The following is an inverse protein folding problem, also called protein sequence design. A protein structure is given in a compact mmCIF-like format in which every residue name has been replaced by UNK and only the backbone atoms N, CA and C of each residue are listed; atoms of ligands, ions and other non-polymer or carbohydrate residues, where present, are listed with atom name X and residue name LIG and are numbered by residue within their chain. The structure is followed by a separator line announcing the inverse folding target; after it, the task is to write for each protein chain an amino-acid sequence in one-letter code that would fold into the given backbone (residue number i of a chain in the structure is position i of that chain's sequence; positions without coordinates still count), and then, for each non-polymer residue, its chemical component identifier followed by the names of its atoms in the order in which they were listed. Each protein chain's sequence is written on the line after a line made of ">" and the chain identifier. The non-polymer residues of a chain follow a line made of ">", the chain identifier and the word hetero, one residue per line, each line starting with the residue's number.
data_IF_295451657214
#
_entry.id   IF_295451657214
#
_cell.length_a   1.000
_cell.length_b   1.000
_cell.length_c   1.000
_cell.angle_alpha   90.00
_cell.angle_beta   90.00
_cell.angle_gamma   90.00
#
_symmetry.space_group_name_H-M   'P 1'
#
loop_
_entity.id
_entity.type
_entity.pdbx_description
1 polymer ?
#
# COMPACT_ATOMS: atom_id res chain seq x y z
N UNK A 1 -4.53 29.08 -6.82
CA UNK A 1 -6.08 28.88 -6.41
C UNK A 1 -6.17 27.10 -7.09
N UNK A 2 -6.27 27.61 -8.25
CA UNK A 2 -6.16 26.19 -9.42
C UNK A 2 -5.19 25.30 -9.24
N UNK A 3 -4.01 25.59 -9.16
CA UNK A 3 -2.96 24.61 -9.21
C UNK A 3 -2.62 23.70 -7.90
N UNK A 4 -2.81 24.42 -6.43
CA UNK A 4 -3.37 23.87 -5.47
C UNK A 4 -4.06 23.26 -5.07
N UNK A 5 -5.16 22.74 -5.78
CA UNK A 5 -6.22 22.23 -6.03
C UNK A 5 -6.15 20.86 -6.73
N UNK A 6 -5.65 21.11 -7.78
CA UNK A 6 -5.01 19.53 -8.45
C UNK A 6 -4.17 19.43 -7.77
N UNK A 7 -3.09 19.36 -6.97
CA UNK A 7 -1.85 19.07 -6.19
C UNK A 7 -2.23 18.19 -5.02
N UNK A 8 -3.44 18.75 -4.59
CA UNK A 8 -4.43 18.38 -3.07
C UNK A 8 -5.10 16.96 -4.04
N UNK A 9 -5.44 16.73 -5.03
CA UNK A 9 -6.59 16.08 -5.80
C UNK A 9 -5.35 15.15 -5.63
N UNK A 10 -3.95 15.29 -6.67
CA UNK A 10 -3.25 14.17 -7.00
C UNK A 10 -3.04 13.72 -6.25
N UNK A 11 -2.70 14.47 -4.83
CA UNK A 11 -1.71 13.40 -3.19
C UNK A 11 -3.24 12.45 -2.99
N UNK A 12 -4.52 13.08 -2.63
CA UNK A 12 -5.45 12.16 -2.44
C UNK A 12 -5.87 10.86 -3.36
N UNK A 13 -5.44 10.67 -4.62
CA UNK A 13 -5.95 9.97 -5.26
C UNK A 13 -4.70 8.81 -5.43
N UNK A 14 -3.54 9.51 -5.40
CA UNK A 14 -2.61 8.60 -5.02
C UNK A 14 -2.26 7.70 -3.77
N UNK A 15 -2.81 8.53 -2.64
CA UNK A 15 -3.24 8.12 -1.50
C UNK A 15 -4.19 6.64 -1.79
N UNK A 16 -5.39 7.03 -2.29
CA UNK A 16 -6.62 6.22 -2.69
C UNK A 16 -5.75 5.18 -3.12
N UNK A 17 -4.91 4.91 -4.21
CA UNK A 17 -4.42 4.31 -5.09
C UNK A 17 -3.40 3.00 -3.93
N UNK A 18 -2.76 3.56 -3.12
CA UNK A 18 -2.00 2.89 -2.69
C UNK A 18 -2.65 1.26 -2.01
N UNK A 19 -3.32 1.83 -1.27
CA UNK A 19 -3.54 0.61 -0.22
C UNK A 19 -4.25 -0.93 -1.55
N UNK A 20 -5.19 -0.29 -2.20
CA UNK A 20 -5.62 -1.33 -3.68
C UNK A 20 -4.31 -1.88 -4.67
N UNK A 21 -3.63 -1.61 -4.90
CA UNK A 21 -2.76 -1.78 -5.32
C UNK A 21 -1.68 -2.71 -4.94
N UNK A 22 -1.37 -2.45 -3.18
CA UNK A 22 -0.63 -3.11 -2.59
C UNK A 22 -1.58 -4.65 -1.99
N UNK A 23 -2.53 -4.44 -2.24
CA UNK A 23 -3.23 -5.75 -1.91
C UNK A 23 -3.40 -6.69 -2.56
N UNK A 24 -3.46 -6.07 -4.45
CA UNK A 24 -3.48 -6.98 -4.93
C UNK A 24 -2.28 -7.49 -4.89
N UNK A 25 -0.89 -6.78 -5.61
CA UNK A 25 0.15 -7.13 -5.27
C UNK A 25 0.34 -8.70 -4.35
N UNK A 26 -0.08 -8.69 -3.18
CA UNK A 26 -0.33 -9.25 -2.42
C UNK A 26 -1.48 -10.52 -1.78
N UNK A 27 -2.31 -10.65 -3.12
CA UNK A 27 -3.00 -11.92 -3.62
C UNK A 27 -2.24 -13.10 -3.63
N UNK A 28 -2.84 -13.85 -3.14
CA UNK A 28 -2.53 -15.68 -3.38
C UNK A 28 -2.37 -15.92 -5.10
N UNK A 29 -3.16 -15.54 -5.80
CA UNK A 29 -2.89 -15.91 -6.75
C UNK A 29 -1.59 -15.01 -7.28
N UNK A 30 -1.15 -14.07 -7.64
CA UNK A 30 -0.14 -13.31 -7.87
C UNK A 30 0.68 -13.27 -7.25
N UNK A 31 0.97 -13.50 -5.75
CA UNK A 31 2.03 -14.67 -4.96
C UNK A 31 2.84 -15.55 -5.59
N UNK A 32 1.29 -16.79 -5.62
CA UNK A 32 1.85 -17.82 -6.50
C UNK A 32 2.44 -17.76 -8.52
N UNK A 33 2.15 -17.11 -8.42
CA UNK A 33 1.93 -17.09 -10.06
C UNK A 33 3.88 -16.29 -9.94
N UNK A 34 4.03 -14.83 -9.65
CA UNK A 34 5.35 -14.32 -9.26
C UNK A 34 6.16 -15.02 -8.87
N UNK A 35 5.57 -16.21 -7.89
CA UNK A 35 6.97 -16.81 -6.91
C UNK A 35 7.71 -18.01 -7.80
N UNK A 36 6.95 -18.74 -8.95
CA UNK A 36 7.63 -19.37 -10.62
C UNK A 36 8.87 -18.34 -11.06
N UNK A 37 8.90 -17.40 -10.95
CA UNK A 37 10.16 -16.45 -11.55
C UNK A 37 10.74 -15.61 -10.47
N UNK A 38 12.06 -15.59 -9.90
CA UNK A 38 12.47 -15.30 -9.41
C UNK A 38 12.78 -13.46 -9.45
N UNK A 39 13.07 -13.11 -10.65
CA UNK A 39 13.01 -11.69 -10.49
C UNK A 39 11.65 -11.13 -10.57
N UNK A 40 10.58 -11.65 -10.98
CA UNK A 40 9.30 -11.03 -11.51
C UNK A 40 8.84 -11.33 -9.36
N UNK A 41 8.93 -12.45 -8.83
CA UNK A 41 8.53 -12.40 -7.42
C UNK A 41 9.65 -10.74 -6.64
N UNK A 42 11.20 -10.68 -7.34
CA UNK A 42 11.64 -9.87 -6.34
C UNK A 42 10.97 -8.82 -6.75
N UNK A 43 11.04 -8.04 -7.66
CA UNK A 43 10.40 -6.87 -8.26
C UNK A 43 8.98 -6.88 -7.51
N UNK A 44 8.07 -7.29 -7.78
CA UNK A 44 6.78 -7.73 -6.88
C UNK A 44 6.80 -6.88 -5.28
N UNK A 45 7.86 -7.77 -4.59
CA UNK A 45 8.46 -7.52 -3.17
C UNK A 45 8.67 -6.16 -3.24
N UNK A 46 9.40 -5.99 -3.78
CA UNK A 46 9.94 -4.08 -3.68
C UNK A 46 8.88 -2.93 -4.14
N UNK A 47 8.49 -3.93 -4.64
CA UNK A 47 7.42 -2.45 -5.51
C UNK A 47 6.22 -2.46 -4.32
N UNK A 48 5.78 -4.09 -4.17
CA UNK A 48 4.56 -4.01 -3.04
C UNK A 48 5.23 -3.38 -1.89
N UNK A 49 5.96 -3.78 -1.26
CA UNK A 49 6.76 -3.40 0.18
C UNK A 49 6.57 -1.27 0.01
N UNK A 50 7.46 -0.96 -0.87
CA UNK A 50 7.44 0.44 -1.41
C UNK A 50 6.06 1.12 -1.76
N UNK A 51 5.09 0.61 -2.54
CA UNK A 51 3.71 0.95 -1.95
C UNK A 51 3.33 1.28 -0.70
N UNK A 52 3.02 0.32 -0.18
CA UNK A 52 2.63 -0.02 0.51
C UNK A 52 3.38 0.73 2.09
N UNK A 53 4.83 1.66 1.85
CA UNK A 53 5.18 1.75 2.57
C UNK A 53 4.82 3.49 2.50
N UNK A 54 4.51 4.18 1.09
CA UNK A 54 4.68 5.60 1.05
C UNK A 54 2.94 5.80 1.28
N UNK A 55 2.11 4.57 1.02
CA UNK A 55 0.58 4.72 1.40
C UNK A 55 0.34 4.79 3.01
N UNK A 56 1.32 4.45 3.74
CA UNK A 56 1.11 4.69 5.22
C UNK A 56 1.72 6.08 5.16
N UNK A 57 2.91 6.81 4.86
CA UNK A 57 3.84 7.63 5.45
C UNK A 57 2.57 9.01 4.63
N UNK A 58 2.40 8.68 3.66
CA UNK A 58 1.00 9.21 3.24
C UNK A 58 -0.15 9.57 4.14
N UNK A 59 -0.52 8.73 4.21
CA UNK A 59 -1.78 8.80 4.79
C UNK A 59 -1.38 9.58 6.61
N UNK A 60 -0.30 8.92 7.27
CA UNK A 60 0.15 10.12 8.52
C UNK A 60 0.25 11.61 7.69
N UNK A 61 0.90 11.44 7.23
CA UNK A 61 1.24 13.36 7.06
C UNK A 61 -0.46 13.65 6.53
N UNK A 62 -0.69 13.53 6.05
CA UNK A 62 -2.44 13.93 5.48
C UNK A 62 -3.15 13.66 6.86
N UNK A 63 -3.27 12.67 7.50
CA UNK A 63 -4.32 12.28 8.63
C UNK A 63 -3.59 13.72 10.04
N UNK A 64 -2.35 13.44 10.13
CA UNK A 64 -2.15 14.61 11.07
C UNK A 64 -2.19 16.25 10.50
N UNK A 65 -2.62 16.76 9.35
CA UNK A 65 -2.57 17.83 8.61
C UNK A 65 -3.97 18.69 8.47
N UNK A 66 -4.79 17.81 8.70
CA UNK A 66 -6.53 18.25 8.00
C UNK A 66 -7.16 18.03 9.05
N UNK A 67 -7.75 19.33 9.84
CA UNK A 67 -8.97 19.23 10.69
C UNK A 67 -10.43 18.38 10.31
N UNK A 68 -10.82 16.99 9.90
CA UNK A 68 -11.97 16.80 9.89
C UNK A 68 -11.92 15.29 9.88
N UNK A 69 -12.73 14.96 11.08
CA UNK A 69 -12.89 13.33 11.47
C UNK A 69 -13.11 12.27 10.16
N UNK A 70 -13.71 12.62 9.49
CA UNK A 70 -14.38 11.81 8.10
C UNK A 70 -12.84 11.03 7.45
N UNK A 71 -11.90 12.60 7.59
CA UNK A 71 -10.66 12.29 6.61
C UNK A 71 -9.33 11.75 7.82
N UNK A 72 -9.75 11.70 8.82
CA UNK A 72 -8.81 10.46 9.80
C UNK A 72 -9.33 9.57 9.83
N UNK A 73 -10.38 8.83 9.85
CA UNK A 73 -10.79 7.38 9.52
C UNK A 73 -10.45 7.06 8.24
N UNK A 74 -10.77 7.94 7.17
CA UNK A 74 -10.26 7.73 5.91
C UNK A 74 -8.86 7.43 5.77
N UNK A 75 -7.71 7.96 6.38
CA UNK A 75 -6.32 8.08 6.35
C UNK A 75 -6.58 6.57 7.34
N UNK A 76 -6.45 6.94 8.37
CA UNK A 76 -6.49 5.25 9.75
C UNK A 76 -7.03 4.22 8.77
N UNK A 77 -8.28 3.93 8.00
CA UNK A 77 -8.55 3.27 7.09
C UNK A 77 -7.34 2.45 5.92
N UNK A 78 -6.53 4.07 5.36
CA UNK A 78 -5.78 3.24 4.36
C UNK A 78 -4.31 3.00 5.17
N UNK A 79 -3.94 3.19 6.42
CA UNK A 79 -2.50 2.54 7.05
C UNK A 79 -3.02 1.23 7.07
N UNK A 80 -4.24 0.65 7.93
CA UNK A 80 -4.23 -0.50 8.56
C UNK A 80 -4.73 -1.51 6.78
N UNK A 81 -4.93 -1.41 6.10
CA UNK A 81 -4.92 -1.81 4.08
C UNK A 81 -3.95 -2.17 4.17
N UNK A 82 -2.79 -1.05 4.27
CA UNK A 82 -1.49 -1.08 3.75
C UNK A 82 -0.39 -1.89 4.45
N UNK A 83 -0.35 -1.41 6.25
CA UNK A 83 0.00 -2.91 7.16
C UNK A 83 -0.70 -4.33 6.64
N UNK A 84 -1.99 -4.46 6.47
CA UNK A 84 -2.16 -5.55 6.32
C UNK A 84 -1.44 -6.30 4.81
N UNK A 85 -1.42 -5.50 4.15
CA UNK A 85 -0.47 -6.00 2.56
C UNK A 85 0.83 -6.43 3.02
N UNK A 86 1.28 -5.68 3.27
CA UNK A 86 2.69 -6.29 4.18
C UNK A 86 2.75 -7.48 5.22
N UNK A 87 1.94 -7.42 6.16
CA UNK A 87 1.60 -8.99 6.99
C UNK A 87 1.52 -9.70 6.03
N UNK A 88 0.58 -9.80 5.01
CA UNK A 88 0.27 -11.28 4.24
C UNK A 88 1.77 -11.15 3.51
N UNK A 89 2.27 -10.29 3.12
CA UNK A 89 3.66 -10.51 2.49
C UNK A 89 4.48 -11.36 3.24
N UNK A 90 4.70 -11.12 4.75
CA UNK A 90 5.51 -11.49 5.65
C UNK A 90 5.05 -13.45 5.46
N UNK A 91 3.53 -13.14 6.04
CA UNK A 91 3.30 -14.54 6.09
C UNK A 91 3.92 -15.36 4.55
N UNK A 92 3.55 -14.85 3.22
CA UNK A 92 3.55 -15.64 2.27
C UNK A 92 5.28 -16.15 2.30
N UNK A 93 6.54 -15.14 2.63
CA UNK A 93 7.42 -15.31 2.83
C UNK A 93 7.69 -17.01 3.80
N UNK A 94 7.25 -16.19 4.63
CA UNK A 94 8.05 -16.87 5.77
C UNK A 94 7.17 -18.95 5.66
N UNK A 95 6.28 -18.64 5.11
CA UNK A 95 5.49 -20.15 4.76
C UNK A 95 5.91 -20.93 3.69
N UNK A 96 6.82 -20.24 2.54
CA UNK A 96 8.01 -20.49 1.64
C UNK A 96 8.98 -21.37 2.31
N UNK A 97 9.24 -20.66 3.25
CA UNK A 97 10.85 -20.74 3.70
C UNK A 97 11.02 -22.35 4.67
N UNK A 98 9.37 -22.33 5.31
CA UNK A 98 9.29 -23.64 6.05
C UNK A 98 8.81 -24.82 5.31
N UNK A 99 8.94 -24.47 4.02
CA UNK A 99 8.62 -26.13 2.82
C UNK A 99 9.92 -26.32 1.99
#
# INVERSE_FOLDING_TARGET
>A
MESLVILVIVILTAIIITAPVAFILTTRKVQDFTSTRKGLNLARQIVGGAIATIGIVLALITGLSVEGFGLHLFCIAIIELNIYSIIREIRFIRNRRNK
#
